data_IF_074533838327
#
_entry.id   IF_074533838327
#
_cell.length_a   1.000
_cell.length_b   1.000
_cell.length_c   1.000
_cell.angle_alpha   90.00
_cell.angle_beta   90.00
_cell.angle_gamma   90.00
#
_symmetry.space_group_name_H-M   'P 1'
#
loop_
_entity.id
_entity.type
_entity.pdbx_description
1 polymer ?
#
# COMPACT_ATOMS: atom_id res chain seq x y z
N UNK A 1 -34.54 -54.59 -30.19
CA UNK A 1 -33.55 -54.46 -29.36
C UNK A 1 -33.26 -53.28 -29.29
N UNK A 2 -33.41 -51.83 -28.41
CA UNK A 2 -32.73 -50.71 -29.27
C UNK A 2 -31.73 -50.33 -27.88
N UNK A 3 -30.52 -50.01 -27.86
CA UNK A 3 -29.30 -50.04 -27.01
C UNK A 3 -29.75 -48.71 -26.40
N UNK A 4 -29.84 -48.22 -25.09
CA UNK A 4 -29.79 -46.81 -24.53
C UNK A 4 -28.88 -46.21 -23.92
N UNK A 5 -27.41 -46.60 -24.83
CA UNK A 5 -26.22 -46.10 -24.41
C UNK A 5 -25.64 -44.71 -25.01
N UNK A 6 -26.01 -43.85 -25.76
CA UNK A 6 -25.83 -42.59 -26.70
C UNK A 6 -26.46 -41.45 -26.20
N UNK A 7 -27.31 -41.11 -24.90
CA UNK A 7 -28.10 -40.24 -24.18
C UNK A 7 -27.21 -39.63 -23.32
N UNK A 8 -26.73 -40.33 -22.27
CA UNK A 8 -26.19 -40.01 -21.31
C UNK A 8 -24.30 -39.37 -21.09
N UNK A 9 -24.30 -39.58 -22.43
CA UNK A 9 -22.81 -39.28 -22.49
C UNK A 9 -22.73 -37.90 -23.35
N UNK A 10 -23.79 -36.95 -23.40
CA UNK A 10 -23.91 -35.68 -23.97
C UNK A 10 -24.80 -34.76 -22.91
N UNK A 11 -24.79 -34.99 -21.55
CA UNK A 11 -25.33 -34.11 -20.67
C UNK A 11 -23.78 -33.97 -20.01
N UNK A 12 -22.92 -34.88 -19.10
CA UNK A 12 -22.25 -34.82 -18.48
C UNK A 12 -21.13 -33.93 -19.36
N UNK A 13 -20.63 -33.78 -20.40
CA UNK A 13 -20.07 -33.19 -21.39
C UNK A 13 -20.63 -31.44 -21.20
N UNK A 14 -21.87 -31.32 -21.40
CA UNK A 14 -22.64 -29.84 -20.62
C UNK A 14 -22.31 -29.23 -19.62
N UNK A 15 -22.05 -30.24 -18.47
CA UNK A 15 -22.48 -29.86 -17.08
C UNK A 15 -20.70 -29.44 -16.87
N UNK A 16 -19.69 -29.63 -17.36
CA UNK A 16 -18.10 -29.35 -16.92
C UNK A 16 -17.82 -28.16 -18.02
N UNK A 17 -18.53 -27.77 -19.01
CA UNK A 17 -17.67 -26.35 -19.50
C UNK A 17 -18.57 -25.54 -18.93
N UNK A 18 -19.87 -25.18 -18.03
CA UNK A 18 -20.39 -24.63 -17.73
C UNK A 18 -20.02 -24.14 -16.20
N UNK A 19 -18.99 -25.19 -15.53
CA UNK A 19 -18.11 -24.80 -14.30
C UNK A 19 -17.29 -23.67 -14.44
N UNK A 20 -16.69 -24.11 -16.14
CA UNK A 20 -15.20 -23.18 -16.41
C UNK A 20 -15.27 -22.02 -16.48
N UNK A 21 -16.59 -21.39 -16.89
CA UNK A 21 -16.86 -20.18 -16.98
C UNK A 21 -17.49 -19.27 -15.53
N UNK A 22 -17.64 -19.75 -14.61
CA UNK A 22 -18.23 -18.93 -13.48
C UNK A 22 -17.22 -18.82 -12.47
N UNK A 23 -16.28 -18.56 -12.86
CA UNK A 23 -15.11 -17.70 -11.70
C UNK A 23 -15.55 -15.97 -12.25
N UNK A 24 -15.86 -15.30 -11.41
CA UNK A 24 -15.93 -14.08 -11.76
C UNK A 24 -14.70 -13.64 -11.90
N UNK A 25 -13.93 -13.20 -12.63
CA UNK A 25 -12.75 -12.04 -12.66
C UNK A 25 -12.83 -11.13 -11.25
N UNK A 26 -12.19 -11.59 -10.35
CA UNK A 26 -12.32 -11.23 -8.93
C UNK A 26 -11.47 -9.78 -8.91
N UNK A 27 -12.75 -8.85 -9.44
CA UNK A 27 -11.56 -7.25 -9.82
C UNK A 27 -10.21 -7.54 -8.61
N UNK A 28 -9.07 -7.32 -9.04
CA UNK A 28 -7.86 -7.55 -7.95
C UNK A 28 -7.79 -6.27 -7.30
N UNK A 29 -7.88 -6.82 -6.16
CA UNK A 29 -8.15 -5.60 -5.11
C UNK A 29 -6.94 -5.41 -4.42
N UNK A 30 -6.58 -4.02 -3.99
CA UNK A 30 -5.04 -3.76 -3.35
C UNK A 30 -5.11 -4.39 -1.98
N UNK A 31 -4.46 -4.38 -1.52
CA UNK A 31 -4.37 -4.89 0.12
C UNK A 31 -4.68 -3.80 0.89
N UNK A 32 -5.32 -3.83 2.10
CA UNK A 32 -5.45 -2.48 2.49
C UNK A 32 -4.32 -2.85 3.90
N UNK A 33 -3.68 -3.96 4.12
CA UNK A 33 -2.65 -4.41 4.76
C UNK A 33 -1.53 -4.57 4.07
N UNK A 34 -0.47 -3.93 5.10
CA UNK A 34 1.08 -3.90 4.87
C UNK A 34 2.21 -4.29 5.92
N UNK A 35 3.08 -5.07 5.69
CA UNK A 35 3.62 -4.94 6.77
C UNK A 35 3.26 -5.41 8.61
N UNK A 36 1.92 -5.98 8.58
CA UNK A 36 1.01 -6.39 9.34
C UNK A 36 0.65 -5.23 9.89
N UNK A 37 0.47 -4.00 9.44
CA UNK A 37 -0.18 -2.58 9.55
C UNK A 37 -1.43 -2.34 8.37
N UNK A 38 -2.13 -1.87 9.11
CA UNK A 38 -3.75 -1.85 8.49
C UNK A 38 -4.20 -0.16 8.11
N UNK A 39 -4.68 0.50 7.23
CA UNK A 39 -4.29 1.40 6.63
C UNK A 39 -6.00 1.78 7.44
N UNK A 40 -6.25 2.83 7.97
CA UNK A 40 -7.34 3.22 8.50
C UNK A 40 -7.41 3.35 10.36
N UNK A 41 -6.86 1.97 10.50
CA UNK A 41 -6.59 1.42 12.09
C UNK A 41 -5.95 2.87 12.75
N UNK A 42 -5.95 3.14 14.19
CA UNK A 42 -5.00 3.85 15.21
C UNK A 42 -3.84 2.94 15.23
N UNK A 43 -2.40 3.63 15.62
CA UNK A 43 -1.65 2.65 15.79
C UNK A 43 -1.39 2.39 17.42
N UNK A 44 -1.09 0.86 17.42
CA UNK A 44 -0.52 0.20 18.80
C UNK A 44 0.90 1.28 19.05
N UNK A 45 0.55 1.17 20.24
CA UNK A 45 1.92 1.65 20.84
C UNK A 45 3.49 1.34 21.18
N UNK A 46 2.80 -0.19 20.94
CA UNK A 46 3.90 -1.59 21.16
C UNK A 46 4.90 -1.39 19.72
N UNK A 47 6.41 -1.00 20.16
CA UNK A 47 7.39 -1.21 18.95
C UNK A 47 7.20 -0.06 17.89
N UNK A 48 6.32 0.80 18.34
CA UNK A 48 6.50 2.39 17.69
C UNK A 48 7.15 3.72 18.37
N UNK A 49 8.14 3.72 17.10
CA UNK A 49 8.65 5.33 17.76
C UNK A 49 8.74 6.27 16.80
N UNK A 50 7.74 7.48 17.49
CA UNK A 50 7.67 8.81 16.89
C UNK A 50 9.32 9.77 16.46
N UNK A 51 9.17 9.33 14.74
CA UNK A 51 10.84 10.15 14.35
C UNK A 51 10.63 11.43 14.11
N UNK A 52 9.04 12.06 13.55
CA UNK A 52 8.89 13.33 13.03
C UNK A 52 7.57 13.84 13.37
N UNK A 53 7.50 14.92 14.31
CA UNK A 53 6.34 15.64 14.63
C UNK A 53 6.44 17.18 13.77
N UNK A 54 5.56 17.17 12.91
CA UNK A 54 5.88 18.88 12.07
C UNK A 54 4.96 19.41 12.54
N UNK A 55 4.94 21.00 12.59
CA UNK A 55 3.85 22.07 12.94
C UNK A 55 2.92 22.23 12.64
N UNK A 56 2.87 21.39 11.58
CA UNK A 56 1.57 21.59 11.29
C UNK A 56 0.24 20.11 11.46
N UNK A 57 1.05 19.14 12.46
CA UNK A 57 0.43 18.49 13.14
C UNK A 57 0.53 16.47 12.25
N UNK A 58 1.27 16.86 11.33
CA UNK A 58 2.22 15.96 10.39
C UNK A 58 2.76 14.82 11.26
N UNK A 59 2.85 13.73 11.92
CA UNK A 59 3.68 13.01 12.31
C UNK A 59 4.03 11.42 11.45
N UNK A 60 5.23 11.22 11.65
CA UNK A 60 5.69 9.68 11.06
C UNK A 60 6.45 9.06 12.36
N UNK A 61 5.97 7.60 11.91
CA UNK A 61 6.71 6.80 13.33
C UNK A 61 7.60 5.44 12.17
N UNK A 62 7.88 5.22 12.90
CA UNK A 62 9.50 4.01 12.40
C UNK A 62 8.72 2.86 13.57
N UNK A 63 8.71 1.89 12.70
CA UNK A 63 8.14 0.47 13.66
C UNK A 63 8.94 -0.84 13.22
N UNK A 64 9.10 -2.29 14.01
CA UNK A 64 9.47 -2.86 13.17
C UNK A 64 8.56 -4.14 12.81
N UNK A 65 8.47 -4.66 11.59
CA UNK A 65 7.36 -5.36 11.39
C UNK A 65 7.46 -6.72 12.03
N UNK A 66 5.85 -7.34 12.92
CA UNK A 66 6.00 -8.55 13.68
C UNK A 66 6.47 -10.10 12.85
N UNK A 67 6.34 -9.65 11.25
CA UNK A 67 6.56 -10.55 10.10
C UNK A 67 7.92 -10.44 9.52
N UNK A 68 8.64 -11.55 8.94
CA UNK A 68 9.66 -11.00 8.27
C UNK A 68 9.63 -11.64 6.94
N UNK A 69 8.03 -12.08 6.65
CA UNK A 69 8.00 -12.48 5.42
C UNK A 69 7.72 -11.45 4.67
N UNK A 70 8.22 -11.92 2.85
CA UNK A 70 8.18 -11.00 1.80
C UNK A 70 7.08 -9.70 1.69
N UNK A 71 7.12 -8.98 1.44
CA UNK A 71 8.53 -8.14 1.10
C UNK A 71 9.58 -7.52 2.22
N UNK A 72 9.46 -7.84 3.22
CA UNK A 72 9.43 -7.23 4.89
C UNK A 72 11.24 -7.50 4.48
N UNK A 73 11.64 -8.42 4.10
CA UNK A 73 13.31 -8.83 4.08
C UNK A 73 14.32 -7.91 3.01
N UNK A 74 13.63 -7.17 2.30
CA UNK A 74 14.44 -6.57 1.35
C UNK A 74 14.35 -4.80 1.79
N UNK A 75 13.62 -4.84 2.69
CA UNK A 75 13.24 -3.38 3.08
C UNK A 75 14.46 -3.11 4.75
N UNK A 76 15.19 -2.07 4.85
CA UNK A 76 15.81 -1.84 5.96
C UNK A 76 15.03 -0.97 6.99
N UNK A 77 14.05 0.11 6.35
CA UNK A 77 13.04 0.64 7.78
C UNK A 77 11.98 0.93 7.41
N UNK A 78 10.87 0.53 7.82
CA UNK A 78 9.63 0.62 8.02
C UNK A 78 8.86 2.35 8.79
N UNK A 79 8.07 2.69 8.05
CA UNK A 79 7.33 3.94 8.57
C UNK A 79 5.37 3.90 8.76
N UNK A 80 5.43 4.69 9.19
CA UNK A 80 3.79 4.66 9.53
C UNK A 80 3.59 6.57 9.21
N UNK A 81 2.36 7.38 8.46
CA UNK A 81 2.21 8.35 8.54
C UNK A 81 0.76 7.94 8.96
N UNK A 82 0.28 9.13 9.90
CA UNK A 82 -0.72 8.97 10.54
C UNK A 82 -1.53 10.43 10.42
N UNK A 83 -2.75 10.50 10.24
CA UNK A 83 -3.59 11.69 10.20
C UNK A 83 -3.32 12.24 11.64
N UNK A 84 -3.14 13.92 11.59
CA UNK A 84 -2.69 15.01 12.80
C UNK A 84 -4.03 14.54 14.02
N UNK A 85 -5.25 14.62 13.82
CA UNK A 85 -6.02 14.98 14.86
C UNK A 85 -6.43 13.18 15.37
N UNK A 86 -7.17 12.19 14.33
CA UNK A 86 -7.49 11.34 14.51
C UNK A 86 -6.74 10.30 14.73
N UNK A 87 -5.62 10.25 14.32
CA UNK A 87 -4.09 9.30 14.43
C UNK A 87 -4.41 8.03 13.74
N UNK A 88 -4.97 8.14 12.46
CA UNK A 88 -4.82 6.82 11.89
C UNK A 88 -4.26 7.04 10.82
N UNK A 89 -4.00 5.42 10.29
CA UNK A 89 -2.83 5.12 9.20
C UNK A 89 -3.36 5.56 8.55
N UNK A 90 -2.93 6.61 7.57
CA UNK A 90 -2.70 7.03 6.51
C UNK A 90 -2.08 6.13 5.06
N UNK A 91 -0.36 5.88 5.15
CA UNK A 91 0.33 5.21 4.58
C UNK A 91 1.53 4.56 5.78
N UNK A 92 1.45 3.66 4.77
CA UNK A 92 2.47 2.47 5.22
C UNK A 92 3.95 2.62 4.29
N UNK A 93 4.74 3.08 4.72
CA UNK A 93 6.48 2.89 3.85
C UNK A 93 7.14 1.85 4.21
N UNK A 94 7.97 1.73 3.45
CA UNK A 94 8.96 1.08 3.71
C UNK A 94 10.00 1.44 2.61
N UNK A 95 11.62 1.58 3.57
CA UNK A 95 12.74 1.90 2.45
C UNK A 95 13.71 0.94 2.32
N UNK A 96 14.75 0.87 1.33
CA UNK A 96 16.09 0.51 1.24
C UNK A 96 17.12 1.16 0.60
N UNK A 97 18.08 1.98 1.37
CA UNK A 97 19.25 2.21 0.68
C UNK A 97 20.18 1.49 -0.14
N UNK A 98 20.70 1.28 -1.42
CA UNK A 98 21.77 0.59 -1.87
C UNK A 98 22.65 1.61 -2.58
N UNK A 99 23.59 0.96 -2.69
CA UNK A 99 25.29 1.47 -3.44
C UNK A 99 25.01 2.47 -4.18
N UNK A 100 24.56 1.78 -5.23
CA UNK A 100 24.38 2.54 -6.73
C UNK A 100 22.72 2.76 -7.28
N UNK A 101 22.33 3.34 -8.43
CA UNK A 101 21.18 3.88 -9.02
C UNK A 101 20.75 2.67 -9.57
N UNK A 102 21.48 1.77 -10.50
CA UNK A 102 21.19 0.20 -10.76
C UNK A 102 20.91 -1.01 -10.16
N UNK A 103 21.40 -0.97 -9.08
CA UNK A 103 20.77 -1.45 -7.79
C UNK A 103 19.42 -1.36 -7.32
N UNK A 104 19.78 -0.39 -6.89
CA UNK A 104 18.02 0.29 -6.34
C UNK A 104 17.00 0.02 -7.78
N UNK A 105 17.26 -0.04 -9.26
CA UNK A 105 16.45 0.05 -10.58
C UNK A 105 16.66 -1.73 -10.22
N UNK A 106 17.19 -2.82 -10.21
CA UNK A 106 17.12 -3.99 -10.45
C UNK A 106 16.34 -4.57 -9.35
N UNK A 107 16.33 -4.06 -8.01
CA UNK A 107 15.65 -4.64 -6.78
C UNK A 107 14.23 -3.83 -6.85
N UNK A 108 13.95 -2.71 -7.27
CA UNK A 108 12.63 -1.92 -7.72
C UNK A 108 11.95 -3.13 -8.67
N UNK A 109 12.56 -3.95 -10.06
CA UNK A 109 11.80 -4.33 -10.98
C UNK A 109 11.78 -6.09 -9.85
N UNK A 110 12.74 -6.25 -9.60
CA UNK A 110 12.24 -7.62 -8.55
C UNK A 110 10.87 -7.23 -7.72
N UNK A 111 10.96 -6.36 -6.56
CA UNK A 111 10.14 -6.05 -5.95
C UNK A 111 8.40 -6.05 -6.91
N UNK A 112 8.81 -4.96 -7.97
CA UNK A 112 7.30 -5.54 -8.67
C UNK A 112 6.93 -6.77 -9.02
N UNK A 113 7.23 -7.39 -9.24
CA UNK A 113 7.13 -8.70 -10.01
C UNK A 113 7.04 -9.29 -8.55
N UNK A 114 7.37 -9.45 -7.27
CA UNK A 114 6.57 -10.44 -6.73
C UNK A 114 5.66 -10.03 -6.04
N UNK A 115 4.91 -8.33 -6.13
CA UNK A 115 3.80 -7.83 -5.71
C UNK A 115 2.79 -8.47 -6.43
N UNK A 116 3.44 -8.39 -8.32
CA UNK A 116 2.25 -8.88 -8.79
C UNK A 116 1.71 -9.97 -8.87
N UNK A 117 2.89 -11.34 -8.38
CA UNK A 117 2.39 -11.93 -8.45
C UNK A 117 2.08 -12.60 -6.77
N UNK A 118 2.19 -11.59 -5.48
CA UNK A 118 1.40 -12.31 -4.39
C UNK A 118 0.20 -11.15 -4.55
N UNK A 119 0.22 -10.48 -5.22
CA UNK A 119 -1.76 -10.14 -5.34
C UNK A 119 -1.97 -10.53 -6.42
N UNK A 120 -1.79 -11.33 -7.56
CA UNK A 120 -2.39 -11.50 -8.62
C UNK A 120 -2.96 -10.33 -9.44
N UNK A 121 -2.00 -9.25 -9.48
CA UNK A 121 -2.46 -7.80 -10.06
C UNK A 121 -1.41 -7.90 -11.72
N UNK A 122 -2.28 -7.75 -12.43
CA UNK A 122 -1.66 -7.53 -14.11
C UNK A 122 -1.70 -6.43 -14.38
N UNK A 123 -0.71 -5.65 -13.96
CA UNK A 123 -0.34 -4.60 -13.96
C UNK A 123 1.16 -4.36 -14.46
N UNK A 124 1.47 -3.69 -15.17
CA UNK A 124 2.99 -3.09 -15.79
C UNK A 124 3.81 -2.57 -14.94
N UNK A 125 5.37 -2.72 -14.48
CA UNK A 125 6.56 -2.25 -13.56
C UNK A 125 6.34 -0.84 -14.26
N UNK A 126 5.70 -0.83 -15.09
CA UNK A 126 5.54 1.06 -15.37
C UNK A 126 4.40 2.17 -14.31
N UNK A 127 3.10 1.17 -14.12
CA UNK A 127 2.16 1.48 -13.39
C UNK A 127 2.34 1.34 -11.87
N UNK A 128 3.24 0.62 -11.64
CA UNK A 128 3.63 1.18 -10.62
C UNK A 128 4.60 1.76 -9.65
N UNK A 129 5.56 2.27 -11.38
CA UNK A 129 6.55 3.46 -10.82
C UNK A 129 5.63 5.31 -11.03
N UNK A 130 4.32 4.96 -11.36
CA UNK A 130 3.58 6.12 -11.21
C UNK A 130 2.54 6.08 -10.20
N UNK A 131 2.75 4.89 -9.14
CA UNK A 131 1.55 4.28 -8.29
C UNK A 131 0.37 3.82 -9.46
N UNK A 132 -0.08 2.49 -8.79
CA UNK A 132 -1.19 1.87 -9.02
C UNK A 132 -2.59 1.97 -8.21
N UNK A 133 -3.28 2.80 -8.99
CA UNK A 133 -4.70 3.30 -7.54
C UNK A 133 -5.47 2.82 -8.16
N UNK A 134 -5.99 1.50 -7.00
CA UNK A 134 -7.74 1.24 -7.26
C UNK A 134 -8.49 1.54 -5.98
N UNK A 135 -9.44 1.63 -6.26
CA UNK A 135 -10.46 1.61 -4.67
C UNK A 135 -10.02 2.86 -3.71
N UNK A 136 -9.48 3.99 -4.06
CA UNK A 136 -8.65 5.18 -3.31
C UNK A 136 -7.34 4.77 -2.61
N UNK A 137 -7.14 3.54 -2.93
CA UNK A 137 -5.41 3.23 -2.37
C UNK A 137 -4.43 3.53 -3.43
N UNK A 138 -3.41 3.68 -3.02
CA UNK A 138 -2.44 3.92 -4.13
C UNK A 138 -1.18 3.15 -3.85
N UNK A 139 -0.42 2.51 -4.52
CA UNK A 139 0.65 1.32 -4.30
C UNK A 139 1.34 2.09 -5.15
N UNK A 140 2.81 2.23 -4.69
CA UNK A 140 3.84 2.23 -5.66
C UNK A 140 5.03 1.96 -5.23
N UNK A 141 6.36 2.09 -5.92
CA UNK A 141 7.69 1.54 -5.58
C UNK A 141 8.36 2.11 -6.67
N UNK A 142 9.29 2.51 -5.82
CA UNK A 142 10.00 3.93 -7.06
C UNK A 142 12.09 4.24 -6.36
N UNK A 143 12.63 4.42 -7.20
CA UNK A 143 14.08 4.57 -6.84
C UNK A 143 13.74 6.13 -6.42
N UNK A 144 14.15 6.84 -6.01
CA UNK A 144 14.45 8.63 -4.40
C UNK A 144 15.77 8.73 -4.41
N UNK A 145 15.67 9.84 -4.49
CA UNK A 145 16.93 10.89 -3.54
C UNK A 145 18.00 11.58 -4.67
N UNK A 146 18.70 11.76 -4.66
CA UNK A 146 19.54 12.62 -5.66
C UNK A 146 20.14 11.69 -6.63
N UNK A 147 20.28 10.81 -5.60
CA UNK A 147 21.45 9.41 -6.41
C UNK A 147 20.48 8.50 -7.06
N UNK A 148 19.23 8.08 -6.80
CA UNK A 148 18.00 7.24 -7.13
C UNK A 148 18.23 5.82 -6.34
N UNK A 149 19.23 6.06 -5.15
CA UNK A 149 19.84 5.18 -4.46
C UNK A 149 19.02 4.43 -3.27
N UNK A 150 17.78 4.76 -2.94
CA UNK A 150 16.41 5.27 -1.86
C UNK A 150 15.40 3.90 -2.96
N UNK A 151 15.31 2.66 -2.45
CA UNK A 151 14.02 2.14 -2.98
C UNK A 151 13.00 2.48 -1.92
N UNK A 152 12.20 3.04 -2.21
CA UNK A 152 10.96 3.76 -2.12
C UNK A 152 9.56 2.70 -2.19
N UNK A 153 8.82 1.49 -0.92
CA UNK A 153 7.70 1.09 -1.48
C UNK A 153 6.32 1.50 -0.55
N UNK A 154 5.60 2.59 -0.93
CA UNK A 154 4.07 2.89 -0.11
C UNK A 154 3.14 2.13 -0.47
N UNK A 155 2.08 2.30 0.72
CA UNK A 155 0.64 1.86 0.30
C UNK A 155 -0.11 2.62 1.14
N UNK A 156 -0.58 3.51 0.28
CA UNK A 156 -1.36 4.72 1.15
C UNK A 156 -3.13 5.01 0.26
N UNK A 157 -3.97 5.15 1.30
CA UNK A 157 -5.18 5.49 1.55
C UNK A 157 -5.84 6.94 1.25
N UNK A 158 -6.26 7.42 0.00
CA UNK A 158 -6.21 8.43 -0.52
C UNK A 158 -7.31 9.32 0.19
N UNK A 159 -8.67 8.70 1.05
CA UNK A 159 -9.62 9.49 1.24
C UNK A 159 -9.02 10.12 3.11
N UNK A 160 -8.16 8.96 3.41
CA UNK A 160 -7.55 9.48 4.38
C UNK A 160 -6.45 10.60 4.54
N UNK A 161 -5.57 10.60 3.19
CA UNK A 161 -4.61 11.43 2.87
C UNK A 161 -5.74 12.65 3.09
N UNK A 162 -6.43 12.97 2.38
CA UNK A 162 -7.58 13.84 1.88
C UNK A 162 -8.04 15.11 3.60
N UNK A 163 -8.29 13.54 4.22
CA UNK A 163 -9.04 14.01 5.34
C UNK A 163 -7.49 14.64 6.30
N UNK A 164 -6.33 13.84 6.18
CA UNK A 164 -5.15 14.43 6.99
C UNK A 164 -5.14 16.41 6.68
N UNK A 165 -4.99 16.01 5.27
CA UNK A 165 -4.59 17.86 4.92
C UNK A 165 -5.57 18.77 5.01
N UNK A 166 -6.90 18.51 5.49
CA UNK A 166 -7.81 19.19 6.02
C UNK A 166 -7.46 19.58 7.64
N UNK A 167 -7.51 18.37 8.39
CA UNK A 167 -7.24 18.31 9.59
C UNK A 167 -5.80 18.84 9.23
N UNK A 168 -4.53 18.73 9.30
CA UNK A 168 -3.33 20.15 9.17
C UNK A 168 -3.74 21.57 8.55
N UNK A 169 -4.95 21.74 7.99
CA UNK A 169 -5.51 23.08 7.45
C UNK A 169 -6.02 23.71 8.76
N UNK A 170 -6.62 22.96 9.64
CA UNK A 170 -7.41 23.48 11.18
C UNK A 170 -6.24 23.99 11.98
N UNK A 171 -5.46 23.06 12.14
CA UNK A 171 -3.94 23.63 13.00
C UNK A 171 -3.33 24.37 12.62
N UNK A 172 -2.77 24.77 10.85
CA UNK A 172 -2.35 25.67 11.25
C UNK A 172 -3.20 26.94 11.24
N UNK A 173 -4.51 27.15 10.99
CA UNK A 173 -5.34 27.79 11.34
C UNK A 173 -5.51 28.54 12.83
N UNK A 174 -5.44 27.89 13.41
CA UNK A 174 -5.62 27.65 15.21
C UNK A 174 -4.09 28.32 15.36
N UNK A 175 -3.07 27.93 15.14
CA UNK A 175 -2.14 28.28 15.37
C UNK A 175 -2.09 29.91 15.16
N UNK A 176 -2.16 30.09 13.55
CA UNK A 176 -1.90 31.41 13.29
C UNK A 176 -3.17 32.38 14.31
N UNK A 177 -4.27 32.55 14.63
CA UNK A 177 -4.79 33.17 15.28
C UNK A 177 -4.19 33.22 16.33
N UNK A 178 -3.82 32.23 17.60
CA UNK A 178 -3.04 32.52 18.43
C UNK A 178 -1.78 33.50 18.22
N UNK A 179 -1.15 33.42 17.35
CA UNK A 179 0.38 33.93 17.03
C UNK A 179 -0.62 35.43 16.95
N UNK A 180 -1.44 35.79 16.02
CA UNK A 180 -2.20 37.05 15.83
C UNK A 180 -3.00 37.68 17.31
N UNK A 181 -2.84 36.33 18.01
CA UNK A 181 -3.76 36.99 19.62
C UNK A 181 -2.73 37.74 20.60
N UNK A 182 -1.41 36.96 20.51
CA UNK A 182 -0.44 37.16 21.01
C UNK A 182 0.39 38.63 21.00
N UNK A 183 0.20 38.96 19.48
CA UNK A 183 1.06 40.05 19.11
C UNK A 183 0.38 41.30 19.07
N UNK A 184 -1.36 41.54 19.68
CA UNK A 184 -1.73 43.02 20.49
C UNK A 184 -1.95 43.21 21.59
#
# INVERSE_FOLDING_TARGET
MTSPSRVVKSCILFCVFSYIFSNPLEATVLPRELFGQKLGNTISREGITEILKAPDGSRLFGFEPSFREFPVSIFNHHFLQITPLTGKIISIWATSKYQVADECSEAQKMLVLMIRETFSLDETARQFHRGLVKQNLVMAAACMGEGKDLLVFSLTDMDLLQKSNRERGEILKKRRKRFQKANR
#
